data_IF_815284422500
#
_entry.id   IF_815284422500
#
_cell.length_a   1.000
_cell.length_b   1.000
_cell.length_c   1.000
_cell.angle_alpha   90.00
_cell.angle_beta   90.00
_cell.angle_gamma   90.00
#
_symmetry.space_group_name_H-M   'P 1'
#
loop_
_entity.id
_entity.type
_entity.pdbx_description
1 polymer ?
#
# COMPACT_ATOMS: atom_id res chain seq x y z
N UNK A 1 -0.63 -0.29 -77.32
CA UNK A 1 -1.27 1.07 -76.59
C UNK A 1 -0.51 0.86 -75.25
N UNK A 2 0.88 2.02 -75.56
CA UNK A 2 0.75 3.43 -75.20
C UNK A 2 1.05 4.01 -73.74
N UNK A 3 1.70 3.87 -73.04
CA UNK A 3 3.03 4.88 -73.56
C UNK A 3 4.05 4.92 -71.73
N UNK A 4 4.88 4.54 -72.14
CA UNK A 4 6.10 5.47 -71.86
C UNK A 4 6.24 6.86 -71.09
N UNK A 5 6.82 7.08 -70.18
CA UNK A 5 8.39 7.58 -70.43
C UNK A 5 8.76 7.35 -68.53
N UNK A 6 10.17 7.09 -68.61
CA UNK A 6 11.15 7.38 -67.18
C UNK A 6 11.91 8.80 -67.65
N UNK A 7 12.99 9.45 -66.89
CA UNK A 7 13.61 9.04 -66.14
C UNK A 7 14.06 10.56 -64.95
N UNK A 8 14.79 10.52 -64.07
CA UNK A 8 15.74 11.47 -63.53
C UNK A 8 17.07 10.53 -62.92
N UNK A 9 18.07 10.67 -62.96
CA UNK A 9 19.48 9.98 -63.03
C UNK A 9 20.39 10.76 -61.94
N UNK A 10 21.27 10.69 -61.38
CA UNK A 10 22.98 11.00 -61.10
C UNK A 10 23.22 12.64 -60.55
N UNK A 11 24.18 13.05 -60.20
CA UNK A 11 25.71 12.14 -59.72
C UNK A 11 26.33 13.37 -58.58
N UNK A 12 27.08 12.79 -57.87
CA UNK A 12 27.87 13.14 -56.55
C UNK A 12 28.62 14.31 -56.39
N UNK A 13 29.26 14.60 -55.43
CA UNK A 13 30.62 15.28 -55.12
C UNK A 13 30.57 16.54 -54.05
N UNK A 14 31.09 17.21 -53.18
CA UNK A 14 32.93 17.20 -52.80
C UNK A 14 32.79 17.78 -51.85
N UNK A 15 33.93 16.41 -50.99
CA UNK A 15 34.42 16.95 -49.73
C UNK A 15 35.14 17.65 -49.53
N UNK A 16 35.36 19.14 -48.94
CA UNK A 16 36.66 19.44 -47.88
C UNK A 16 36.04 19.59 -46.92
N UNK A 17 37.56 18.44 -46.62
CA UNK A 17 39.01 19.03 -46.61
C UNK A 17 39.19 19.35 -44.86
N UNK A 18 39.97 18.35 -44.12
CA UNK A 18 39.91 19.13 -42.75
C UNK A 18 41.39 19.32 -42.46
N UNK A 19 41.66 20.27 -41.61
CA UNK A 19 42.58 20.87 -41.24
C UNK A 19 42.40 21.12 -39.49
N UNK A 20 43.48 19.98 -39.39
CA UNK A 20 44.16 19.90 -37.68
C UNK A 20 44.53 21.07 -37.92
N UNK A 21 44.01 21.62 -36.00
CA UNK A 21 45.24 22.39 -35.30
C UNK A 21 45.06 22.20 -34.01
N UNK A 22 45.73 21.91 -33.37
CA UNK A 22 45.85 21.61 -31.53
C UNK A 22 45.70 22.83 -30.94
N UNK A 23 45.69 22.89 -29.39
CA UNK A 23 45.35 23.50 -27.95
C UNK A 23 45.22 24.99 -28.38
N UNK A 24 44.14 25.31 -27.70
CA UNK A 24 44.07 26.55 -26.20
C UNK A 24 43.06 26.21 -25.53
N UNK A 25 43.27 26.47 -24.29
CA UNK A 25 42.21 26.34 -23.30
C UNK A 25 41.48 28.35 -23.08
N UNK A 26 40.36 28.29 -22.63
CA UNK A 26 40.25 29.04 -21.66
C UNK A 26 38.59 29.58 -21.90
N UNK A 27 38.33 29.61 -20.43
CA UNK A 27 36.67 30.28 -20.10
C UNK A 27 35.81 31.31 -20.65
N UNK A 28 34.62 31.47 -20.46
CA UNK A 28 33.49 32.03 -20.43
C UNK A 28 32.40 32.77 -21.40
N UNK A 29 31.35 32.43 -20.85
CA UNK A 29 29.98 33.24 -21.10
C UNK A 29 29.07 32.61 -22.37
N UNK A 30 27.86 32.77 -21.92
CA UNK A 30 26.18 32.93 -22.59
C UNK A 30 26.05 32.27 -23.72
N UNK A 31 24.94 31.28 -23.34
CA UNK A 31 23.70 30.95 -24.26
C UNK A 31 22.67 31.83 -24.02
N UNK A 32 21.98 32.79 -25.44
CA UNK A 32 20.95 32.99 -24.77
C UNK A 32 19.19 32.56 -24.54
N UNK A 33 18.43 32.79 -23.93
CA UNK A 33 17.25 32.57 -23.91
C UNK A 33 16.81 32.89 -24.86
N UNK A 34 16.11 31.29 -25.53
CA UNK A 34 15.41 31.37 -26.63
C UNK A 34 13.86 31.50 -26.05
N UNK A 35 12.82 31.95 -26.30
CA UNK A 35 11.47 31.64 -25.38
C UNK A 35 10.49 30.71 -26.19
N UNK A 36 10.03 29.45 -26.01
CA UNK A 36 9.30 28.87 -26.43
C UNK A 36 8.21 28.99 -25.47
N UNK A 37 7.09 28.34 -25.96
CA UNK A 37 5.38 28.69 -25.66
C UNK A 37 4.98 27.47 -25.13
N UNK A 38 4.00 28.21 -23.67
CA UNK A 38 3.32 27.43 -22.69
C UNK A 38 2.55 26.53 -23.78
N UNK A 39 2.66 25.16 -23.45
CA UNK A 39 1.76 24.13 -23.81
C UNK A 39 1.27 23.79 -22.51
N UNK A 40 -0.12 24.20 -22.51
CA UNK A 40 -1.26 23.57 -21.06
C UNK A 40 -1.43 22.13 -22.35
N UNK A 41 -1.34 20.78 -21.12
CA UNK A 41 -1.65 19.82 -21.43
C UNK A 41 -1.46 19.02 -20.21
N UNK A 42 -2.75 17.92 -20.01
CA UNK A 42 -2.57 17.16 -18.80
C UNK A 42 -1.69 16.28 -18.72
N UNK A 43 -0.57 16.28 -17.81
CA UNK A 43 0.10 15.12 -17.84
C UNK A 43 -0.40 13.82 -17.33
N UNK A 44 0.48 12.63 -18.16
CA UNK A 44 0.03 11.20 -18.02
C UNK A 44 0.80 10.78 -16.99
N UNK A 45 0.61 9.81 -16.23
CA UNK A 45 1.94 9.40 -14.94
C UNK A 45 2.07 8.18 -15.42
N UNK A 46 4.02 8.63 -15.37
CA UNK A 46 4.53 7.25 -15.87
C UNK A 46 5.14 6.87 -14.66
N UNK A 47 4.79 5.09 -14.12
CA UNK A 47 5.28 5.01 -13.50
C UNK A 47 6.78 4.41 -12.85
N UNK A 48 7.56 4.76 -11.78
CA UNK A 48 8.59 4.16 -11.50
C UNK A 48 9.96 4.82 -10.89
N UNK A 49 9.92 6.12 -10.34
CA UNK A 49 10.84 7.16 -10.16
C UNK A 49 10.67 7.10 -8.33
N UNK A 50 11.54 6.72 -7.76
CA UNK A 50 11.23 7.55 -6.06
C UNK A 50 11.91 8.40 -5.86
N UNK A 51 10.61 10.05 -5.65
CA UNK A 51 11.44 11.13 -5.63
C UNK A 51 11.87 10.88 -4.53
N UNK A 52 13.33 11.36 -3.83
CA UNK A 52 13.37 11.45 -2.58
C UNK A 52 12.93 12.94 -1.92
N UNK A 53 12.27 12.52 -0.63
CA UNK A 53 11.78 13.85 0.44
C UNK A 53 12.69 14.69 0.58
N UNK A 54 13.22 15.91 -0.55
CA UNK A 54 13.99 16.67 -0.61
C UNK A 54 13.10 17.80 0.75
N UNK A 55 13.43 17.82 1.43
CA UNK A 55 13.56 19.28 2.25
C UNK A 55 14.19 20.76 1.60
N UNK A 56 13.30 21.24 0.85
CA UNK A 56 13.50 22.45 0.12
C UNK A 56 12.21 22.93 -0.81
N UNK A 57 11.94 24.33 -0.76
CA UNK A 57 11.14 25.01 -0.90
C UNK A 57 10.54 24.54 -2.39
N UNK A 58 8.77 24.25 -2.02
CA UNK A 58 8.34 24.79 -3.55
C UNK A 58 8.01 23.42 -3.98
N UNK A 59 7.04 22.34 -3.59
CA UNK A 59 6.26 21.55 -4.43
C UNK A 59 5.06 21.83 -3.77
N UNK A 60 4.03 22.58 -4.58
CA UNK A 60 2.25 22.59 -5.26
C UNK A 60 1.43 21.12 -5.21
N UNK A 61 1.11 20.74 -4.52
CA UNK A 61 0.18 19.29 -5.56
C UNK A 61 -1.28 19.93 -5.71
N UNK A 62 -1.82 20.49 -6.81
CA UNK A 62 -3.55 21.32 -7.17
C UNK A 62 -4.86 19.87 -6.91
N UNK A 63 -5.09 19.59 -5.91
CA UNK A 63 -6.45 20.13 -6.48
C UNK A 63 -7.54 18.41 -6.36
N UNK A 64 -7.79 17.96 -5.38
CA UNK A 64 -9.42 17.76 -4.93
C UNK A 64 -9.87 18.22 -3.47
N UNK A 65 -10.55 19.70 -3.47
CA UNK A 65 -11.32 19.40 -2.70
C UNK A 65 -12.80 19.07 -2.21
N UNK A 66 -13.10 18.42 -1.81
CA UNK A 66 -14.30 17.65 -1.35
C UNK A 66 -14.54 18.49 -0.27
N UNK A 67 -15.91 19.20 -0.05
CA UNK A 67 -16.02 20.00 1.00
C UNK A 67 -16.83 19.52 1.75
N UNK A 68 -16.40 19.97 3.29
CA UNK A 68 -16.74 19.50 4.81
C UNK A 68 -15.33 18.41 4.74
N UNK A 69 -14.49 17.63 4.03
CA UNK A 69 -13.53 17.05 4.78
C UNK A 69 -12.40 17.61 4.78
N UNK A 70 -11.94 17.52 6.18
CA UNK A 70 -10.56 18.66 6.45
C UNK A 70 -9.26 17.96 5.62
N UNK A 71 -8.46 18.61 4.86
CA UNK A 71 -7.13 18.08 4.02
C UNK A 71 -6.15 18.61 4.77
N UNK A 72 -5.35 17.79 5.43
CA UNK A 72 -3.51 18.35 5.95
C UNK A 72 -3.15 18.51 5.02
N UNK A 73 -2.91 19.89 5.01
CA UNK A 73 -1.53 20.36 3.89
C UNK A 73 -0.33 20.80 4.62
N UNK A 74 0.92 20.19 4.63
CA UNK A 74 2.23 20.65 4.99
C UNK A 74 1.91 22.28 4.21
N UNK A 75 2.36 23.45 4.62
CA UNK A 75 2.59 24.52 4.60
C UNK A 75 3.69 25.05 4.96
N UNK A 76 4.34 26.56 4.43
CA UNK A 76 5.54 26.92 4.90
C UNK A 76 4.57 28.01 6.14
N UNK A 77 5.90 28.05 7.47
CA UNK A 77 4.88 28.86 8.41
C UNK A 77 5.04 30.03 8.08
N UNK A 78 5.20 30.89 6.93
CA UNK A 78 4.88 32.08 6.57
C UNK A 78 3.34 32.36 5.61
N UNK A 79 3.03 30.73 5.42
CA UNK A 79 1.81 30.99 4.74
C UNK A 79 0.48 30.43 5.57
N UNK A 80 0.41 30.50 6.58
CA UNK A 80 -0.49 30.17 7.53
C UNK A 80 -0.80 31.55 8.46
N UNK A 81 -2.34 31.43 8.00
CA UNK A 81 -3.35 32.69 8.19
C UNK A 81 -3.17 33.32 9.50
N UNK A 82 -2.64 34.67 9.55
CA UNK A 82 -2.63 35.24 10.61
C UNK A 82 -4.05 35.05 11.60
N UNK A 83 -3.99 34.60 12.64
CA UNK A 83 -5.29 34.84 13.89
C UNK A 83 -5.45 32.66 13.62
N UNK A 84 -5.12 32.21 12.90
CA UNK A 84 -5.04 30.88 12.77
C UNK A 84 -4.91 29.93 14.34
N UNK A 85 -5.54 29.17 14.52
CA UNK A 85 -5.58 28.66 16.11
C UNK A 85 -4.05 27.77 15.35
N UNK A 86 -3.05 27.76 16.81
CA UNK A 86 -2.05 27.37 16.39
C UNK A 86 -1.64 26.37 17.53
N UNK A 87 -1.04 24.93 17.09
CA UNK A 87 -1.30 24.11 18.39
C UNK A 87 0.43 23.88 18.03
N UNK A 88 1.74 23.87 18.68
CA UNK A 88 2.56 23.77 18.82
C UNK A 88 3.09 22.02 19.57
N UNK A 89 3.39 21.76 19.11
CA UNK A 89 4.12 20.08 19.72
C UNK A 89 5.38 19.91 19.16
N UNK A 90 5.99 19.62 20.43
CA UNK A 90 7.25 18.65 19.98
C UNK A 90 7.99 17.49 19.23
N UNK A 91 8.90 17.29 18.84
CA UNK A 91 9.13 15.90 18.44
C UNK A 91 8.87 15.73 16.91
N UNK A 92 8.79 14.87 16.77
CA UNK A 92 8.01 14.49 14.84
C UNK A 92 6.70 14.21 15.03
N UNK A 93 6.07 14.84 13.61
CA UNK A 93 4.27 14.45 13.65
C UNK A 93 4.52 14.04 12.10
N UNK A 94 3.87 12.65 11.53
CA UNK A 94 3.61 11.89 10.31
C UNK A 94 1.97 12.14 9.99
N UNK A 95 2.14 11.65 8.72
CA UNK A 95 0.68 11.03 8.58
C UNK A 95 0.11 9.64 9.56
N UNK A 96 -1.16 9.66 9.57
CA UNK A 96 -1.31 8.64 10.34
C UNK A 96 -1.23 7.25 9.97
N UNK A 97 0.02 6.54 10.87
CA UNK A 97 0.02 5.20 10.99
C UNK A 97 -1.23 4.36 10.68
N UNK A 98 -0.76 3.71 10.19
CA UNK A 98 -1.78 2.52 9.65
C UNK A 98 -1.75 1.21 9.86
N UNK A 99 -2.33 0.35 10.77
CA UNK A 99 -2.50 -1.02 10.26
C UNK A 99 -3.31 -1.59 9.03
N UNK A 100 -2.61 -2.33 7.98
CA UNK A 100 -3.16 -2.89 6.86
C UNK A 100 -3.89 -4.06 7.36
N UNK A 101 -3.69 -5.18 8.24
CA UNK A 101 -4.36 -6.00 8.55
C UNK A 101 -4.68 -6.29 10.22
N UNK A 102 -5.94 -6.16 10.10
CA UNK A 102 -7.08 -6.36 11.25
C UNK A 102 -7.99 -7.13 11.42
N UNK A 103 -8.82 -8.09 12.53
CA UNK A 103 -10.00 -8.13 12.80
C UNK A 103 -10.61 -7.21 13.60
N UNK A 104 -11.83 -6.75 13.75
CA UNK A 104 -12.21 -5.50 14.55
C UNK A 104 -13.10 -6.19 15.95
N UNK A 105 -13.55 -7.04 14.93
CA UNK A 105 -14.16 -7.95 16.14
C UNK A 105 -13.65 -8.79 17.11
N UNK A 106 -12.56 -9.02 17.17
CA UNK A 106 -11.45 -9.73 17.87
C UNK A 106 -10.69 -8.53 18.73
N UNK A 107 -10.73 -7.41 18.88
CA UNK A 107 -10.06 -6.48 19.62
C UNK A 107 -10.90 -5.46 20.08
N UNK A 108 -10.24 -4.63 20.18
CA UNK A 108 -10.66 -3.26 21.19
C UNK A 108 -9.98 -1.96 20.45
N UNK A 109 -10.82 -1.47 19.25
CA UNK A 109 -10.05 -0.58 18.74
C UNK A 109 -9.45 0.61 19.60
N UNK A 110 -10.53 1.10 20.17
CA UNK A 110 -9.84 2.31 21.58
C UNK A 110 -8.33 2.26 22.25
N UNK A 111 -8.26 0.78 22.68
CA UNK A 111 -7.06 0.33 22.80
C UNK A 111 -5.74 0.33 21.45
N UNK A 112 -6.57 -0.08 20.05
CA UNK A 112 -5.31 -0.14 19.08
C UNK A 112 -4.96 1.94 18.63
N UNK A 113 -5.90 2.35 19.00
CA UNK A 113 -5.71 3.82 19.23
C UNK A 113 -4.77 4.58 20.29
N UNK A 114 -4.65 4.23 20.90
CA UNK A 114 -3.81 4.24 22.47
C UNK A 114 -2.37 3.56 22.25
N UNK A 115 -2.53 2.74 21.74
CA UNK A 115 -1.24 2.17 20.48
C UNK A 115 -0.21 3.24 19.81
N UNK A 116 -1.01 4.27 19.00
CA UNK A 116 -0.22 4.96 18.06
C UNK A 116 -0.50 4.81 16.56
N UNK A 117 -1.97 3.78 16.52
CA UNK A 117 -1.94 3.48 15.29
C UNK A 117 -3.45 4.43 14.93
N UNK A 118 -3.01 5.20 13.79
CA UNK A 118 -4.45 6.17 13.32
C UNK A 118 -5.42 5.53 12.87
N UNK A 119 -5.29 5.02 11.84
CA UNK A 119 -5.98 3.89 11.17
C UNK A 119 -5.56 2.61 10.67
N UNK A 120 -7.02 1.68 10.17
CA UNK A 120 -6.76 0.36 10.79
C UNK A 120 -7.15 -0.23 9.52
N UNK A 121 -7.41 -1.49 8.70
CA UNK A 121 -8.36 -1.99 7.86
C UNK A 121 -8.77 -3.32 8.03
N UNK A 122 -10.12 -3.84 8.57
CA UNK A 122 -10.43 -4.84 8.66
C UNK A 122 -10.50 -5.96 7.55
N UNK A 123 -9.83 -7.02 7.49
CA UNK A 123 -10.07 -8.03 6.50
C UNK A 123 -10.91 -8.98 6.88
N UNK A 124 -11.52 -8.98 7.84
CA UNK A 124 -13.14 -9.96 7.67
C UNK A 124 -13.68 -10.09 9.34
N UNK A 125 -14.72 -10.13 8.87
CA UNK A 125 -15.82 -10.08 10.00
C UNK A 125 -17.17 -9.77 9.92
N UNK A 126 -17.84 -9.64 10.54
CA UNK A 126 -20.00 -10.02 10.19
C UNK A 126 -19.82 -8.19 9.92
N UNK A 127 -20.64 -8.45 8.76
CA UNK A 127 -20.89 -6.93 7.86
C UNK A 127 -21.22 -6.27 8.75
N UNK A 128 -22.48 -6.31 9.48
CA UNK A 128 -23.05 -4.98 10.30
C UNK A 128 -21.91 -4.60 11.40
N UNK A 129 -21.46 -5.53 12.34
CA UNK A 129 -20.34 -5.12 13.02
C UNK A 129 -19.22 -4.54 12.65
N UNK A 130 -18.97 -5.13 11.62
CA UNK A 130 -17.51 -3.67 11.23
C UNK A 130 -18.00 -2.71 10.89
N UNK A 131 -19.23 -2.80 9.86
CA UNK A 131 -19.82 -1.03 9.76
C UNK A 131 -19.92 -0.19 11.12
N UNK A 132 -20.66 -0.60 12.04
CA UNK A 132 -20.59 -0.44 13.16
C UNK A 132 -19.78 0.70 14.56
N UNK A 133 -18.59 -0.57 14.03
CA UNK A 133 -17.37 0.03 14.59
C UNK A 133 -16.69 1.44 13.39
N UNK A 134 -16.81 0.78 12.11
CA UNK A 134 -16.35 2.16 11.66
C UNK A 134 -17.13 3.34 11.83
N UNK A 135 -18.60 3.06 11.75
CA UNK A 135 -19.22 4.37 12.27
C UNK A 135 -19.09 4.62 13.89
N UNK A 136 -18.66 4.56 14.79
CA UNK A 136 -17.89 4.83 15.95
C UNK A 136 -16.40 5.76 15.97
N UNK A 137 -16.20 5.30 14.95
CA UNK A 137 -14.58 6.35 14.66
C UNK A 137 -13.75 6.03 15.79
N UNK A 138 -13.44 5.45 16.30
CA UNK A 138 -12.67 5.18 17.57
C UNK A 138 -11.11 4.95 16.56
N UNK A 139 -11.08 4.68 15.17
CA UNK A 139 -9.64 4.20 14.74
C UNK A 139 -10.48 4.69 13.26
N UNK A 140 -9.76 5.17 11.85
CA UNK A 140 -10.13 5.33 10.89
C UNK A 140 -10.18 4.11 10.04
N UNK A 141 -11.05 3.14 9.85
CA UNK A 141 -11.30 2.06 9.48
C UNK A 141 -11.94 2.02 8.18
N UNK A 142 -10.85 1.40 7.02
CA UNK A 142 -10.89 0.45 5.74
C UNK A 142 -11.76 -0.61 5.86
N UNK A 143 -12.89 -1.63 5.60
CA UNK A 143 -13.13 -2.97 5.99
C UNK A 143 -13.48 -3.46 4.51
N UNK A 144 -13.37 -4.47 4.61
CA UNK A 144 -13.75 -5.81 3.38
C UNK A 144 -14.80 -6.34 4.06
N UNK A 145 -15.85 -6.62 4.88
CA UNK A 145 -16.93 -7.09 5.63
C UNK A 145 -16.55 -8.36 5.47
N UNK A 146 -17.32 -9.64 5.09
CA UNK A 146 -16.99 -10.77 5.01
C UNK A 146 -15.78 -11.63 4.25
N UNK A 147 -15.27 -13.04 4.78
CA UNK A 147 -14.41 -13.19 3.68
C UNK A 147 -15.46 -14.19 2.78
N UNK A 148 -15.12 -14.12 2.26
CA UNK A 148 -15.43 -14.67 0.71
C UNK A 148 -14.59 -15.84 0.19
N UNK A 149 -15.73 -17.11 0.64
CA UNK A 149 -14.85 -18.83 1.05
C UNK A 149 -15.45 -19.72 -0.21
N UNK A 150 -15.18 -20.32 -0.59
CA UNK A 150 -15.54 -21.29 -0.94
C UNK A 150 -16.38 -22.44 0.25
N UNK A 151 -17.51 -23.33 -0.42
CA UNK A 151 -18.45 -24.08 0.71
C UNK A 151 -17.48 -24.43 1.42
N UNK A 152 -17.51 -24.20 2.83
CA UNK A 152 -16.48 -25.17 4.00
C UNK A 152 -15.38 -24.74 3.92
N UNK A 153 -15.03 -23.51 3.45
CA UNK A 153 -13.34 -22.63 3.39
C UNK A 153 -12.59 -21.83 4.64
N UNK A 154 -11.45 -22.09 4.36
CA UNK A 154 -11.40 -21.22 5.52
C UNK A 154 -11.90 -19.89 5.11
N UNK A 155 -12.15 -19.20 6.85
CA UNK A 155 -12.08 -19.68 7.83
C UNK A 155 -13.18 -20.08 8.66
N UNK A 156 -14.29 -20.93 7.86
CA UNK A 156 -15.76 -21.17 8.18
C UNK A 156 -15.96 -22.45 9.56
N UNK A 157 -15.00 -22.79 9.75
CA UNK A 157 -14.65 -23.72 10.42
C UNK A 157 -13.74 -23.79 11.53
N UNK A 158 -13.57 -22.25 11.91
CA UNK A 158 -12.73 -21.80 12.67
C UNK A 158 -13.02 -21.06 14.00
N UNK A 159 -12.71 -21.70 15.38
CA UNK A 159 -13.62 -20.92 16.08
C UNK A 159 -13.14 -19.50 16.73
N UNK A 160 -12.28 -19.10 16.07
CA UNK A 160 -12.34 -17.70 16.53
C UNK A 160 -12.73 -16.81 15.41
N UNK A 161 -13.47 -17.37 14.31
CA UNK A 161 -13.97 -16.56 13.07
C UNK A 161 -15.28 -16.07 13.97
N UNK A 162 -15.69 -15.21 14.27
CA UNK A 162 -17.18 -14.71 14.78
C UNK A 162 -18.71 -15.17 13.56
N UNK A 163 -19.63 -16.00 14.14
CA UNK A 163 -20.99 -16.33 13.27
C UNK A 163 -20.77 -14.93 12.17
N UNK A 164 -20.96 -15.40 10.91
CA UNK A 164 -21.53 -14.37 9.62
C UNK A 164 -20.42 -13.65 9.01
N UNK A 165 -19.43 -14.12 9.74
CA UNK A 165 -17.86 -13.09 9.21
C UNK A 165 -17.55 -13.77 7.70
N UNK A 166 -18.07 -15.54 7.35
CA UNK A 166 -18.16 -15.67 5.69
C UNK A 166 -19.09 -15.87 4.75
N UNK A 167 -18.79 -15.55 3.73
CA UNK A 167 -20.11 -15.63 3.04
C UNK A 167 -19.50 -16.60 1.85
N UNK A 168 -19.95 -17.73 1.62
CA UNK A 168 -19.48 -19.02 0.81
C UNK A 168 -20.29 -18.58 -0.85
N UNK A 169 -19.31 -19.08 -1.49
CA UNK A 169 -19.82 -19.25 -2.65
C UNK A 169 -19.49 -20.28 -3.50
N UNK A 170 -20.67 -20.93 -4.15
CA UNK A 170 -20.71 -22.02 -5.19
C UNK A 170 -20.45 -21.87 -6.65
N UNK A 171 -20.73 -20.84 -7.22
CA UNK A 171 -20.85 -20.51 -8.45
C UNK A 171 -20.30 -19.14 -9.22
N UNK A 172 -19.51 -18.87 -9.98
CA UNK A 172 -19.18 -17.55 -10.78
C UNK A 172 -20.63 -16.51 -10.52
N UNK A 173 -21.26 -17.52 -11.11
CA UNK A 173 -23.06 -16.47 -10.80
C UNK A 173 -23.43 -15.90 -9.48
N UNK A 174 -22.75 -16.21 -8.57
CA UNK A 174 -23.09 -15.95 -6.39
C UNK A 174 -21.48 -14.42 -6.90
N UNK A 175 -20.59 -14.57 -7.72
CA UNK A 175 -19.82 -13.47 -7.47
C UNK A 175 -20.40 -11.98 -7.24
N UNK A 176 -21.26 -11.11 -8.49
CA UNK A 176 -21.67 -9.84 -8.29
C UNK A 176 -22.29 -9.92 -7.33
N UNK A 177 -22.83 -10.84 -6.59
CA UNK A 177 -24.23 -10.41 -5.87
C UNK A 177 -23.71 -10.57 -4.65
N UNK A 178 -22.76 -11.08 -4.05
CA UNK A 178 -21.93 -11.08 -2.60
C UNK A 178 -20.80 -10.17 -2.87
N UNK A 179 -20.35 -9.52 -3.62
CA UNK A 179 -19.16 -8.21 -4.05
C UNK A 179 -20.44 -6.77 -3.63
N UNK A 180 -22.03 -6.77 -4.22
CA UNK A 180 -22.72 -5.72 -4.25
C UNK A 180 -23.16 -5.72 -2.99
N UNK A 181 -23.11 -7.20 -1.81
CA UNK A 181 -23.58 -6.99 -0.61
C UNK A 181 -22.89 -6.41 0.29
N UNK A 182 -21.16 -7.01 -0.21
CA UNK A 182 -20.35 -6.33 0.98
C UNK A 182 -20.27 -4.70 0.57
N UNK A 183 -19.59 -3.83 -0.92
CA UNK A 183 -19.81 -2.64 -1.34
C UNK A 183 -21.32 -1.99 -0.46
N UNK A 184 -22.35 -2.35 -0.56
CA UNK A 184 -23.96 -1.84 0.14
C UNK A 184 -23.52 -2.02 1.78
N UNK A 185 -22.76 -2.45 1.85
CA UNK A 185 -22.34 -2.70 3.97
C UNK A 185 -21.73 -1.74 3.91
N UNK A 186 -20.80 -0.84 3.01
CA UNK A 186 -19.83 0.36 3.22
C UNK A 186 -18.44 -0.61 2.98
N UNK A 187 -18.35 -1.75 2.34
CA UNK A 187 -16.97 -2.38 2.16
C UNK A 187 -15.88 -0.90 1.21
N UNK A 188 -14.65 -1.28 1.33
CA UNK A 188 -14.19 -0.39 0.25
C UNK A 188 -13.19 -1.06 -0.23
N UNK A 189 -13.08 -2.68 0.28
CA UNK A 189 -12.22 -3.61 -0.52
C UNK A 189 -12.84 -4.97 -0.22
N UNK A 190 -12.36 -6.19 -1.17
CA UNK A 190 -13.12 -7.34 -1.26
C UNK A 190 -12.27 -8.51 -0.61
N UNK A 191 -12.12 -9.30 0.46
CA UNK A 191 -11.49 -10.12 1.29
C UNK A 191 -12.06 -11.89 0.39
N UNK A 192 -10.85 -12.16 -0.10
CA UNK A 192 -11.39 -13.60 -0.35
C UNK A 192 -10.37 -14.73 0.29
N UNK A 193 -10.35 -16.09 0.63
CA UNK A 193 -9.31 -17.02 1.03
C UNK A 193 -9.20 -17.58 -0.15
N UNK A 194 -7.85 -18.40 0.19
CA UNK A 194 -7.31 -19.35 -1.03
C UNK A 194 -6.29 -20.27 0.48
N UNK A 195 -6.74 -21.50 1.21
CA UNK A 195 -6.14 -22.10 2.08
C UNK A 195 -6.01 -23.70 1.38
N UNK A 196 -4.79 -24.18 0.99
CA UNK A 196 -5.30 -24.99 -0.09
C UNK A 196 -5.45 -26.42 0.49
N UNK A 197 -5.15 -26.29 2.49
CA UNK A 197 -5.58 -27.70 3.24
C UNK A 197 -6.83 -27.66 3.37
N UNK A 198 -7.94 -27.09 2.65
CA UNK A 198 -9.41 -27.19 2.56
C UNK A 198 -9.91 -26.64 1.29
N UNK A 199 -11.50 -26.54 0.91
CA UNK A 199 -12.43 -26.31 -0.16
C UNK A 199 -11.62 -24.63 -0.38
N UNK A 200 -11.08 -24.72 -1.51
CA UNK A 200 -10.69 -23.15 -2.79
C UNK A 200 -12.00 -22.87 -3.10
N UNK A 201 -12.02 -22.05 -3.88
CA UNK A 201 -12.88 -21.13 -4.71
C UNK A 201 -12.25 -22.06 -6.08
N UNK A 202 -13.67 -22.33 -7.18
CA UNK A 202 -12.52 -22.57 -8.39
C UNK A 202 -12.51 -21.18 -9.21
N UNK A 203 -11.59 -21.70 -10.00
CA UNK A 203 -10.39 -20.24 -11.02
C UNK A 203 -11.63 -19.41 -11.26
N UNK A 204 -12.30 -19.77 -11.85
CA UNK A 204 -14.02 -19.09 -12.66
C UNK A 204 -14.67 -18.20 -11.74
N UNK A 205 -14.68 -18.62 -10.65
CA UNK A 205 -15.47 -17.72 -9.46
C UNK A 205 -14.32 -16.93 -8.61
N UNK A 206 -13.31 -17.12 -8.78
CA UNK A 206 -12.48 -16.11 -8.40
C UNK A 206 -12.48 -14.91 -9.20
N UNK A 207 -12.24 -15.36 -10.33
CA UNK A 207 -11.71 -14.35 -11.40
C UNK A 207 -13.55 -13.25 -11.60
N UNK A 208 -14.38 -14.01 -11.47
CA UNK A 208 -15.42 -13.05 -11.43
C UNK A 208 -15.68 -12.72 -10.28
N UNK A 209 -15.29 -12.66 -9.06
CA UNK A 209 -15.27 -12.19 -7.96
C UNK A 209 -14.25 -10.73 -8.20
N UNK A 210 -12.93 -10.88 -8.61
CA UNK A 210 -11.73 -9.94 -9.28
C UNK A 210 -13.18 -9.23 -10.12
N UNK A 211 -13.13 -9.69 -11.22
CA UNK A 211 -14.07 -8.79 -12.11
C UNK A 211 -15.15 -7.81 -11.38
N UNK A 212 -15.85 -8.77 -10.89
CA UNK A 212 -17.29 -7.95 -9.88
C UNK A 212 -16.64 -6.66 -8.89
N UNK A 213 -15.27 -7.29 -8.40
CA UNK A 213 -14.99 -5.55 -7.53
C UNK A 213 -14.10 -4.99 -8.12
N UNK A 214 -13.68 -5.33 -9.39
CA UNK A 214 -12.85 -4.01 -9.80
C UNK A 214 -13.75 -3.60 -11.13
N UNK A 215 -15.57 -4.09 -11.70
CA UNK A 215 -15.94 -3.08 -11.70
C UNK A 215 -17.12 -2.09 -11.53
N UNK A 216 -16.72 -2.19 -9.77
CA UNK A 216 -16.95 -1.37 -8.51
C UNK A 216 -15.86 -0.62 -8.20
N UNK A 217 -14.67 -0.73 -8.79
CA UNK A 217 -13.34 -0.14 -7.89
C UNK A 217 -12.92 -0.10 -7.03
N UNK A 218 -13.42 -1.98 -6.63
CA UNK A 218 -12.71 -2.29 -5.10
C UNK A 218 -11.88 -3.11 -5.47
N UNK A 219 -10.55 -2.85 -4.57
CA UNK A 219 -9.24 -3.87 -4.69
C UNK A 219 -9.73 -5.50 -4.08
N UNK A 220 -9.20 -6.41 -4.31
CA UNK A 220 -9.27 -7.80 -3.91
C UNK A 220 -8.05 -8.06 -3.42
N UNK A 221 -8.35 -8.37 -1.60
CA UNK A 221 -7.10 -8.74 -1.02
C UNK A 221 -7.32 -10.62 -0.56
N UNK A 222 -6.26 -11.19 -1.04
CA UNK A 222 -6.23 -12.80 -0.90
C UNK A 222 -5.49 -13.53 0.49
N UNK A 223 -6.24 -14.25 1.60
CA UNK A 223 -5.44 -14.80 2.28
C UNK A 223 -4.97 -15.97 1.04
N UNK A 224 -3.66 -16.16 0.96
CA UNK A 224 -3.10 -17.63 0.08
C UNK A 224 -1.79 -18.21 0.67
N UNK A 225 -2.70 -19.50 1.36
CA UNK A 225 -1.75 -20.34 1.88
C UNK A 225 -1.68 -21.82 1.27
N UNK A 226 -0.33 -22.30 0.83
CA UNK A 226 -0.02 -23.36 0.65
C UNK A 226 0.02 -23.52 -0.80
N UNK A 227 0.70 -24.48 -1.29
CA UNK A 227 0.98 -24.55 -2.77
C UNK A 227 0.32 -24.44 -3.96
N UNK A 228 0.16 -23.26 -4.53
CA UNK A 228 -0.21 -22.67 -6.01
C UNK A 228 -1.53 -22.04 -5.65
N UNK A 229 -1.94 -21.27 -4.28
CA UNK A 229 -2.41 -20.05 -4.25
C UNK A 229 -2.27 -18.70 -4.45
N UNK A 230 -0.79 -18.65 -4.35
CA UNK A 230 -0.40 -17.20 -4.98
C UNK A 230 -0.25 -17.07 -6.55
N UNK A 231 -0.05 -18.28 -7.21
CA UNK A 231 -0.11 -18.42 -8.91
C UNK A 231 -1.62 -18.26 -9.20
N UNK A 232 -2.41 -18.78 -8.40
CA UNK A 232 -3.71 -18.44 -8.67
C UNK A 232 -4.67 -17.36 -8.25
N UNK A 233 -4.16 -16.72 -7.67
CA UNK A 233 -4.49 -15.54 -6.76
C UNK A 233 -3.75 -14.20 -8.09
N UNK A 234 -2.23 -14.08 -8.83
CA UNK A 234 -1.76 -13.52 -9.45
C UNK A 234 -2.27 -13.88 -10.94
N UNK A 235 -2.94 -15.38 -11.33
CA UNK A 235 -3.59 -15.36 -12.69
C UNK A 235 -4.94 -14.57 -12.54
N UNK A 236 -5.69 -14.43 -11.39
CA UNK A 236 -6.61 -13.66 -11.36
C UNK A 236 -6.69 -12.28 -11.35
N UNK A 237 -5.61 -11.68 -11.29
CA UNK A 237 -5.38 -10.30 -11.41
C UNK A 237 -5.69 -9.51 -9.98
N UNK A 238 -5.10 -10.20 -8.92
CA UNK A 238 -5.47 -9.89 -7.75
C UNK A 238 -4.86 -8.66 -6.90
N UNK A 239 -5.36 -7.72 -6.43
CA UNK A 239 -4.23 -6.69 -5.83
C UNK A 239 -3.78 -6.49 -4.95
N UNK A 240 -3.84 -7.90 -3.63
CA UNK A 240 -2.90 -7.40 -2.75
C UNK A 240 -3.33 -9.12 -2.49
N UNK A 241 -1.84 -9.55 -1.73
CA UNK A 241 -1.61 -10.47 -0.63
C UNK A 241 -1.93 -9.89 0.50
N UNK A 242 -2.51 -11.15 1.61
CA UNK A 242 -2.34 -10.85 3.04
C UNK A 242 -2.68 -12.58 3.14
N UNK A 243 -1.67 -13.01 3.84
CA UNK A 243 -0.50 -12.62 4.78
C UNK A 243 0.95 -12.78 3.06
N UNK A 244 1.66 -11.92 3.58
CA UNK A 244 3.09 -12.40 3.14
C UNK A 244 3.14 -14.14 2.51
N UNK A 245 3.22 -14.43 1.14
CA UNK A 245 3.78 -16.09 1.33
C UNK A 245 4.77 -16.45 2.16
N UNK A 246 4.14 -17.73 2.82
CA UNK A 246 5.43 -18.27 4.28
C UNK A 246 4.94 -19.74 4.40
N UNK A 247 4.39 -20.51 3.43
CA UNK A 247 4.00 -21.72 3.07
C UNK A 247 5.17 -22.31 2.26
N UNK A 248 5.97 -21.89 1.48
CA UNK A 248 6.64 -22.30 0.42
C UNK A 248 8.03 -21.06 -0.08
N UNK A 249 8.78 -21.38 -0.35
CA UNK A 249 9.63 -20.41 -1.06
C UNK A 249 9.14 -20.21 -2.47
N UNK A 250 8.62 -19.55 -3.25
CA UNK A 250 7.65 -18.70 -4.05
C UNK A 250 9.20 -18.65 -5.60
N UNK A 251 8.60 -19.27 -6.93
CA UNK A 251 9.61 -19.19 -8.23
C UNK A 251 10.09 -17.75 -8.31
N UNK A 252 10.89 -17.52 -8.64
CA UNK A 252 11.55 -15.95 -8.90
C UNK A 252 10.78 -15.48 -10.13
N UNK A 253 10.51 -16.12 -10.92
CA UNK A 253 9.08 -15.74 -11.90
C UNK A 253 7.83 -15.27 -11.57
N UNK A 254 7.46 -16.14 -10.80
CA UNK A 254 5.95 -15.71 -9.65
C UNK A 254 6.37 -14.41 -9.21
N UNK A 255 7.21 -14.51 -8.19
CA UNK A 255 7.79 -13.31 -7.68
C UNK A 255 7.83 -12.12 -8.22
N UNK A 256 8.24 -12.20 -9.37
CA UNK A 256 8.89 -10.61 -10.10
C UNK A 256 7.15 -10.19 -10.99
N UNK A 257 6.57 -11.44 -11.15
CA UNK A 257 4.62 -11.29 -11.79
C UNK A 257 4.05 -10.81 -10.63
N UNK A 258 3.89 -10.98 -9.11
CA UNK A 258 3.82 -10.35 -8.52
C UNK A 258 3.85 -8.83 -7.97
N UNK A 259 5.23 -8.15 -7.94
CA UNK A 259 5.87 -7.28 -7.65
C UNK A 259 5.62 -5.88 -8.87
N UNK A 260 5.42 -6.64 -10.18
CA UNK A 260 4.95 -5.82 -11.24
C UNK A 260 3.31 -5.12 -10.77
N UNK A 261 2.34 -5.83 -10.13
CA UNK A 261 1.21 -5.57 -9.98
C UNK A 261 0.49 -5.60 -8.82
N UNK A 262 1.01 -6.24 -7.71
CA UNK A 262 0.37 -6.52 -6.54
C UNK A 262 1.06 -6.04 -5.56
N UNK A 263 0.23 -5.73 -4.36
CA UNK A 263 0.92 -5.15 -2.75
C UNK A 263 0.86 -6.09 -1.78
N UNK A 264 1.99 -6.35 -1.40
CA UNK A 264 1.81 -7.34 -0.23
C UNK A 264 1.66 -6.99 1.23
N UNK A 265 0.67 -7.57 1.95
CA UNK A 265 0.44 -6.96 3.42
C UNK A 265 1.44 -7.76 4.40
N UNK A 266 2.26 -7.08 5.17
CA UNK A 266 3.35 -7.83 5.58
C UNK A 266 2.98 -9.08 6.81
N UNK A 267 2.55 -8.97 8.04
CA UNK A 267 2.29 -10.08 8.32
C UNK A 267 3.52 -10.81 8.86
N UNK A 268 4.46 -10.39 9.12
CA UNK A 268 5.57 -11.53 9.06
C UNK A 268 5.74 -12.00 10.78
N UNK A 269 5.78 -11.10 11.77
CA UNK A 269 5.76 -11.89 12.75
C UNK A 269 4.55 -12.57 13.38
N UNK A 270 3.87 -12.45 12.69
CA UNK A 270 2.32 -14.18 12.87
C UNK A 270 2.53 -15.46 12.84
N UNK A 271 4.01 -15.34 12.46
CA UNK A 271 4.61 -16.76 11.62
C UNK A 271 5.59 -17.36 13.23
N UNK A 272 5.71 -16.24 14.21
CA UNK A 272 6.49 -16.94 15.38
C UNK A 272 6.15 -15.93 16.42
N UNK A 273 5.67 -14.98 16.32
CA UNK A 273 5.61 -13.97 17.72
C UNK A 273 6.65 -13.95 18.15
N UNK A 274 7.59 -13.43 17.62
CA UNK A 274 9.01 -12.75 18.03
C UNK A 274 10.25 -14.44 18.45
N UNK A 275 9.67 -15.81 17.92
CA UNK A 275 10.13 -17.00 17.90
C UNK A 275 11.03 -16.82 16.22
N UNK A 276 12.05 -17.41 16.12
CA UNK A 276 12.61 -18.13 14.87
C UNK A 276 12.11 -19.51 14.20
N UNK A 277 11.20 -19.02 13.27
CA UNK A 277 10.26 -20.36 12.66
C UNK A 277 10.64 -20.29 11.45
N UNK A 278 10.64 -21.81 10.55
CA UNK A 278 10.95 -21.82 8.84
C UNK A 278 9.71 -20.91 8.41
N UNK A 279 8.68 -20.38 8.57
CA UNK A 279 7.66 -19.98 8.33
C UNK A 279 7.85 -18.57 8.26
N UNK A 280 8.18 -17.88 9.27
CA UNK A 280 8.58 -16.72 9.65
C UNK A 280 9.84 -16.07 8.26
N UNK A 281 10.74 -17.05 8.38
CA UNK A 281 12.13 -17.28 7.52
C UNK A 281 11.78 -17.65 6.36
N UNK A 282 10.75 -17.81 5.74
CA UNK A 282 10.28 -17.77 4.19
C UNK A 282 9.42 -16.88 4.00
N UNK A 283 8.43 -16.06 4.67
CA UNK A 283 7.85 -15.23 4.92
C UNK A 283 9.16 -14.07 4.75
N UNK A 284 9.59 -13.76 5.20
CA UNK A 284 10.93 -12.49 5.19
C UNK A 284 11.76 -13.04 3.86
N UNK A 285 11.97 -14.14 3.20
CA UNK A 285 13.09 -14.25 2.53
C UNK A 285 11.97 -14.22 1.06
N UNK A 286 10.58 -14.64 0.79
CA UNK A 286 9.65 -13.99 0.00
C UNK A 286 9.46 -12.83 -0.38
N UNK A 287 9.64 -11.65 1.01
CA UNK A 287 8.96 -10.40 0.66
C UNK A 287 10.78 -9.53 0.34
N UNK A 288 11.61 -10.02 0.98
CA UNK A 288 13.29 -9.92 -0.09
C UNK A 288 13.20 -9.43 -0.84
N UNK A 289 13.18 -10.85 -1.75
CA UNK A 289 12.83 -11.42 -3.42
C UNK A 289 12.00 -10.03 -3.92
N UNK A 290 10.43 -10.14 -3.63
CA UNK A 290 9.52 -9.30 -4.14
C UNK A 290 9.78 -7.98 -4.29
N UNK A 291 10.07 -7.13 -2.96
CA UNK A 291 10.98 -5.74 -2.57
C UNK A 291 12.24 -5.84 -4.20
N UNK A 292 12.69 -6.81 -3.97
CA UNK A 292 13.67 -6.42 -4.98
C UNK A 292 13.69 -6.37 -6.42
N UNK A 293 12.43 -6.65 -6.75
CA UNK A 293 11.58 -6.82 -7.95
C UNK A 293 11.31 -5.53 -7.76
N UNK A 294 10.85 -4.26 -6.78
CA UNK A 294 10.09 -3.34 -6.52
C UNK A 294 8.75 -3.38 -6.41
N UNK A 295 8.40 -4.83 -5.82
CA UNK A 295 6.95 -4.50 -5.19
C UNK A 295 6.57 -4.11 -4.11
N UNK A 296 5.63 -3.76 -3.78
CA UNK A 296 4.99 -2.82 -2.94
C UNK A 296 4.75 -3.31 -1.54
N UNK A 297 4.55 -2.95 -0.48
CA UNK A 297 4.07 -3.21 0.78
C UNK A 297 3.47 -2.64 1.63
N UNK A 298 2.55 -3.16 2.16
CA UNK A 298 1.73 -2.60 3.59
C UNK A 298 2.25 -2.71 4.80
N UNK A 299 2.57 -2.05 5.61
CA UNK A 299 2.53 -2.63 7.29
C UNK A 299 0.87 -3.51 7.12
N UNK A 300 1.37 -4.99 7.58
CA UNK A 300 0.17 -4.87 8.87
C UNK A 300 0.22 -6.10 9.97
N UNK A 301 -0.26 -6.40 10.45
CA UNK A 301 -0.11 -7.37 11.78
C UNK A 301 -1.26 -8.83 12.26
N UNK A 302 -1.98 -8.60 11.35
CA UNK A 302 -3.24 -9.57 11.45
C UNK A 302 -3.99 -9.79 12.99
N UNK A 303 -4.47 -8.46 13.44
CA UNK A 303 -4.28 -8.25 15.05
C UNK A 303 -5.40 -8.60 15.31
N UNK A 304 -6.11 -9.69 16.39
CA UNK A 304 -6.92 -10.71 16.62
C UNK A 304 -6.66 -12.69 16.42
N UNK A 305 -5.35 -12.35 15.76
CA UNK A 305 -4.72 -13.59 15.48
C UNK A 305 -3.34 -13.75 16.62
N UNK A 306 -3.48 -14.53 17.12
CA UNK A 306 -2.40 -14.44 18.47
C UNK A 306 -1.95 -13.29 19.44
N UNK A 307 -0.92 -13.49 20.14
CA UNK A 307 -0.86 -13.03 20.94
C UNK A 307 0.40 -11.59 20.23
N UNK A 308 -0.42 -10.65 19.45
CA UNK A 308 0.00 -9.50 19.25
C UNK A 308 -0.50 -8.52 20.09
N UNK A 309 0.88 -7.00 20.37
CA UNK A 309 -0.09 -5.89 21.14
C UNK A 309 -0.27 -5.41 20.17
N UNK A 310 -1.99 -4.47 20.97
CA UNK A 310 -2.67 -3.62 20.12
C UNK A 310 -1.96 -2.09 19.95
N UNK A 311 -1.21 -2.25 19.40
CA UNK A 311 -0.10 -0.90 19.01
C UNK A 311 1.00 -0.93 17.58
N UNK A 312 1.90 0.03 17.72
CA UNK A 312 2.99 -0.02 16.94
C UNK A 312 3.59 -1.45 17.45
N UNK A 313 3.83 -2.70 16.44
CA UNK A 313 4.42 -3.60 16.47
C UNK A 313 5.97 -3.59 16.33
N UNK A 314 6.72 -3.95 17.26
CA UNK A 314 8.10 -3.34 17.18
C UNK A 314 9.15 -5.24 16.20
N UNK A 315 8.06 -5.97 16.38
CA UNK A 315 8.77 -6.96 15.91
C UNK A 315 8.47 -7.36 14.59
N UNK A 316 6.93 -6.99 13.91
CA UNK A 316 7.08 -6.60 12.72
C UNK A 316 7.46 -5.21 12.00
N UNK A 317 8.09 -4.54 12.32
CA UNK A 317 8.58 -3.35 12.37
C UNK A 317 10.19 -3.97 11.94
N UNK A 318 10.61 -4.17 13.10
CA UNK A 318 12.06 -5.24 12.57
C UNK A 318 12.53 -6.43 11.45
N UNK A 319 10.99 -6.96 11.19
CA UNK A 319 10.99 -8.05 10.60
C UNK A 319 10.88 -7.21 9.03
N UNK A 320 10.32 -5.92 8.83
CA UNK A 320 10.26 -5.67 7.18
C UNK A 320 11.63 -5.08 7.42
N UNK A 321 12.68 -4.25 8.14
CA UNK A 321 13.64 -4.56 8.35
C UNK A 321 14.32 -5.43 7.96
N UNK A 322 14.32 -6.46 8.04
CA UNK A 322 14.73 -7.76 7.97
C UNK A 322 14.58 -8.11 6.48
N UNK A 323 13.52 -7.82 5.96
CA UNK A 323 12.78 -7.81 4.39
C UNK A 323 13.91 -6.83 3.73
N UNK A 324 13.88 -6.00 4.05
CA UNK A 324 15.52 -5.17 3.40
C UNK A 324 14.95 -3.55 2.98
N UNK A 325 13.75 -3.48 4.10
CA UNK A 325 13.27 -1.93 4.09
C UNK A 325 14.18 -1.54 4.49
N UNK A 326 14.08 0.06 4.24
CA UNK A 326 14.83 1.24 5.34
C UNK A 326 13.71 1.63 6.03
N UNK A 327 14.40 2.54 7.02
CA UNK A 327 12.84 3.66 7.67
C UNK A 327 11.90 4.81 6.96
N UNK A 328 12.85 4.74 6.16
CA UNK A 328 11.55 5.55 5.18
C UNK A 328 11.02 4.35 4.15
N UNK A 329 11.83 3.61 3.67
CA UNK A 329 10.47 2.50 3.23
C UNK A 329 9.43 1.94 4.22
N UNK A 330 9.71 2.39 5.26
CA UNK A 330 8.78 1.21 6.60
C UNK A 330 7.99 2.46 6.85
N UNK A 331 8.15 3.73 7.05
CA UNK A 331 7.16 5.04 6.97
C UNK A 331 6.61 4.88 5.92
N UNK A 332 6.99 4.33 4.64
CA UNK A 332 5.74 4.49 3.57
C UNK A 332 4.78 3.60 3.44
N UNK A 333 5.51 1.88 4.03
CA UNK A 333 4.53 1.36 4.27
C UNK A 333 3.21 1.20 5.18
N UNK A 334 3.59 1.97 6.06
CA UNK A 334 2.75 2.11 7.30
C UNK A 334 1.95 3.51 7.16
N UNK A 335 2.34 4.38 6.53
CA UNK A 335 1.60 5.61 6.11
C UNK A 335 0.94 6.15 4.59
N UNK A 336 1.49 5.02 3.97
CA UNK A 336 0.72 5.91 2.19
C UNK A 336 -0.35 5.42 2.57
N UNK A 337 -1.24 6.69 2.28
CA UNK A 337 -2.97 6.52 2.36
C UNK A 337 -3.64 6.27 0.55
N UNK A 338 -4.38 5.52 0.34
CA UNK A 338 -5.27 5.45 -1.07
C UNK A 338 -6.30 6.97 -0.64
N UNK A 339 -6.39 7.07 0.47
CA UNK A 339 -6.71 8.47 0.70
C UNK A 339 -6.45 9.43 1.56
N UNK A 340 -5.72 10.68 0.26
CA UNK A 340 -4.63 11.62 1.00
C UNK A 340 -5.43 12.49 2.18
N UNK A 341 -5.02 12.94 3.02
CA UNK A 341 -5.46 14.44 4.02
C UNK A 341 -7.03 14.23 4.76
N UNK A 342 -7.13 12.66 5.08
CA UNK A 342 -8.82 12.41 6.09
C UNK A 342 -8.41 11.84 7.01
N UNK A 343 -7.14 11.42 7.61
CA UNK A 343 -6.57 10.88 8.61
C UNK A 343 -6.39 11.15 10.28
N UNK A 344 -6.39 11.15 11.02
CA UNK A 344 -5.77 11.80 12.23
C UNK A 344 -4.26 11.41 12.48
N UNK A 345 -3.03 12.63 12.51
CA UNK A 345 -2.00 12.29 12.28
C UNK A 345 -1.22 11.31 13.50
N UNK A 346 -0.17 10.91 13.51
CA UNK A 346 0.41 10.53 14.26
C UNK A 346 1.72 11.74 15.25
N UNK A 347 2.19 11.16 15.97
CA UNK A 347 2.76 12.14 16.98
C UNK A 347 3.63 11.64 17.49
N UNK A 348 5.06 11.86 18.00
CA UNK A 348 6.52 10.82 18.21
C UNK A 348 7.05 12.24 19.29
N UNK A 349 6.60 12.31 20.71
CA UNK A 349 7.02 13.73 21.52
C UNK A 349 8.56 13.61 21.86
N UNK A 350 9.24 12.25 21.57
CA UNK A 350 10.94 12.31 21.30
C UNK A 350 11.19 12.51 20.58
N UNK A 351 10.66 12.60 19.41
CA UNK A 351 11.32 12.27 18.01
C UNK A 351 11.46 11.23 17.28
N UNK A 352 11.31 11.01 16.53
CA UNK A 352 11.87 9.90 15.18
C UNK A 352 13.11 9.42 15.22
N UNK A 353 13.64 8.63 15.40
CA UNK A 353 15.51 7.79 15.56
C UNK A 353 15.21 7.41 13.95
N UNK A 354 16.19 7.92 13.09
CA UNK A 354 16.11 7.03 11.73
C UNK A 354 17.30 5.97 11.78
N UNK A 355 17.63 5.72 12.89
CA UNK A 355 19.06 5.10 12.91
C UNK A 355 18.32 2.88 13.01
N UNK A 356 18.77 2.54 11.86
CA UNK A 356 17.83 0.88 12.07
C UNK A 356 17.78 0.10 12.97
N UNK A 357 19.14 0.62 13.88
CA UNK A 357 19.31 -0.13 15.34
C UNK A 357 17.50 -0.02 16.21
N UNK A 358 17.61 1.69 16.34
CA UNK A 358 16.15 2.15 17.47
C UNK A 358 15.12 2.68 16.69
N UNK A 359 14.94 2.42 15.84
CA UNK A 359 13.97 2.71 14.60
C UNK A 359 12.51 2.60 14.87
N UNK A 360 12.50 1.29 15.46
CA UNK A 360 11.43 0.49 15.80
C UNK A 360 11.06 1.17 16.97
N UNK A 361 12.04 1.11 18.30
CA UNK A 361 11.51 1.52 19.62
C UNK A 361 11.26 2.95 19.56
N UNK A 362 11.69 3.96 18.67
CA UNK A 362 11.23 5.54 18.18
C UNK A 362 9.77 5.18 18.12
N UNK A 363 9.94 4.61 16.86
CA UNK A 363 8.28 4.28 16.24
C UNK A 363 7.13 4.11 17.02
N UNK A 364 7.80 3.09 17.76
CA UNK A 364 7.00 2.57 18.53
C UNK A 364 6.16 3.51 20.24
N UNK A 365 6.70 4.54 20.35
CA UNK A 365 6.48 5.87 21.12
C UNK A 365 5.48 6.64 20.17
N UNK A 366 4.84 6.31 18.97
CA UNK A 366 3.79 7.15 18.68
C UNK A 366 2.73 7.36 19.10
N UNK A 367 2.12 8.13 19.30
CA UNK A 367 0.57 8.76 19.52
C UNK A 367 -0.03 8.81 18.54
N UNK A 368 -1.67 8.54 18.22
CA UNK A 368 -2.36 9.54 17.34
C UNK A 368 -2.75 10.75 18.31
N UNK A 369 -2.24 11.95 17.14
CA UNK A 369 -2.47 13.51 17.85
C UNK A 369 -4.05 13.66 17.64
N UNK A 370 -4.94 13.82 18.69
CA UNK A 370 -6.40 14.57 18.93
C UNK A 370 -5.96 15.49 19.57
N UNK A 371 -7.35 16.04 19.88
CA UNK A 371 -7.91 17.09 20.79
C UNK A 371 -7.67 16.67 22.46
N UNK A 372 -7.73 15.71 22.81
CA UNK A 372 -7.23 15.17 24.34
C UNK A 372 -5.35 15.80 24.37
N UNK A 373 -4.76 15.47 23.49
CA UNK A 373 -2.93 16.06 23.41
C UNK A 373 -3.06 17.34 23.72
N UNK A 374 -2.62 17.75 24.52
CA UNK A 374 -2.45 19.25 25.16
C UNK A 374 -1.04 18.85 25.58
N UNK A 375 -0.01 19.67 24.36
CA UNK A 375 1.74 19.76 24.19
C UNK A 375 1.56 20.89 25.81
N UNK A 376 2.48 20.75 26.20
CA UNK A 376 2.79 21.73 27.42
C UNK A 376 4.30 22.88 26.70
#
# INVERSE_FOLDING_TARGET
>A
MADLTSPGVSVPSVSPGGVSAADASVAGVAAAAVPVPTVSGAGVPVPGVPVPIVSGAGVSVPGVSVPGVPVATVVAVDDIPAGAERLRVPGTVLPGLTDAHVHSALIDLPTLRAGGIAAAWDLGGPPGYVAAQAARGAVALRYAGPFLIAPGGYPSDRPWAPAGSCRELRSPAEAAVAVAEAHAAGATLIKVTAHAGGPLLAPATLAAVVTAAHDLGLPVVVHAEGPGTVAAACDAEVDLLAHTPWTERLDPGLVRACAARMTWISTLDIHGWGRDTPERGTAIGNLRAFLSYGGQVRYGTDLGNGPLPPAVNIREVRALGAAGLDPAGILTAMTGNDQPGSGPLSWLPAGLDLEPATFAESLATARVLGPEVRPR
#
